data_IF_271014992130
#
_entry.id   IF_271014992130
#
_cell.length_a   1.000
_cell.length_b   1.000
_cell.length_c   1.000
_cell.angle_alpha   90.00
_cell.angle_beta   90.00
_cell.angle_gamma   90.00
#
_symmetry.space_group_name_H-M   'P 1'
#
loop_
_entity.id
_entity.type
_entity.pdbx_description
1 polymer ?
#
# COMPACT_ATOMS: atom_id res chain seq x y z
N UNK A 1 61.77 14.78 -33.53
CA UNK A 1 59.99 15.02 -33.46
C UNK A 1 59.97 13.42 -33.85
N UNK A 2 58.84 13.78 -32.71
CA UNK A 2 57.62 12.20 -32.55
C UNK A 2 58.46 10.95 -32.15
N UNK A 3 58.25 10.53 -30.48
CA UNK A 3 57.43 8.92 -30.49
C UNK A 3 56.53 9.19 -30.06
N UNK A 4 55.33 8.63 -30.91
CA UNK A 4 53.69 8.69 -30.85
C UNK A 4 53.25 6.74 -31.02
N UNK A 5 53.23 6.14 -29.75
CA UNK A 5 52.40 5.08 -29.30
C UNK A 5 51.91 4.62 -28.02
N UNK A 6 50.97 5.59 -27.81
CA UNK A 6 49.91 5.66 -26.69
C UNK A 6 48.58 4.98 -26.77
N UNK A 7 47.86 3.67 -26.68
CA UNK A 7 47.08 3.34 -26.84
C UNK A 7 46.01 4.44 -25.91
N UNK A 8 44.68 4.08 -26.42
CA UNK A 8 43.82 5.22 -25.96
C UNK A 8 42.96 4.08 -24.76
N UNK A 9 43.04 5.07 -23.49
CA UNK A 9 42.79 4.87 -22.11
C UNK A 9 41.24 4.80 -22.36
N UNK A 10 40.87 3.68 -21.57
CA UNK A 10 39.34 3.61 -22.07
C UNK A 10 39.08 3.92 -20.36
N UNK A 11 37.97 5.42 -20.67
CA UNK A 11 37.77 6.31 -19.69
C UNK A 11 36.13 5.53 -19.28
N UNK A 12 36.33 4.19 -18.42
CA UNK A 12 35.14 3.47 -17.78
C UNK A 12 33.89 4.67 -16.88
N UNK A 13 32.98 5.39 -17.28
CA UNK A 13 32.70 6.14 -16.20
C UNK A 13 31.57 4.73 -15.65
N UNK A 14 32.22 4.91 -14.33
CA UNK A 14 31.23 4.62 -13.87
C UNK A 14 30.25 5.55 -12.73
N UNK A 15 28.84 4.51 -12.66
CA UNK A 15 27.78 5.39 -11.71
C UNK A 15 28.16 4.75 -10.34
N UNK A 16 28.32 5.81 -9.66
CA UNK A 16 28.02 5.56 -7.88
C UNK A 16 26.60 5.23 -7.19
N UNK A 17 25.98 4.75 -6.64
CA UNK A 17 24.92 4.91 -6.20
C UNK A 17 25.50 6.05 -5.23
N UNK A 18 24.02 6.74 -4.50
CA UNK A 18 24.15 8.04 -3.87
C UNK A 18 23.62 7.24 -2.52
N UNK A 19 23.37 5.88 -2.39
CA UNK A 19 22.64 5.64 -0.87
C UNK A 19 23.85 4.95 -0.51
N UNK A 20 24.65 3.85 -1.02
CA UNK A 20 25.46 3.03 -0.45
C UNK A 20 27.01 2.98 -1.26
N UNK A 21 27.57 4.24 -2.05
CA UNK A 21 28.64 4.40 -2.58
C UNK A 21 29.02 2.96 -3.41
N UNK A 22 28.35 1.88 -4.18
CA UNK A 22 29.04 1.17 -4.64
C UNK A 22 28.72 1.68 -6.01
N UNK A 23 29.87 0.85 -6.70
CA UNK A 23 30.22 0.83 -8.58
C UNK A 23 28.54 0.39 -8.85
N UNK A 24 27.51 0.82 -10.37
CA UNK A 24 26.86 0.37 -11.05
C UNK A 24 27.65 -0.26 -12.37
N UNK A 25 26.78 -1.30 -12.31
CA UNK A 25 27.56 -2.13 -13.39
C UNK A 25 26.62 -2.05 -14.74
N UNK A 26 27.31 -1.45 -15.89
CA UNK A 26 26.53 -1.08 -17.00
C UNK A 26 26.07 -2.85 -17.50
N UNK A 27 24.23 -2.91 -17.88
CA UNK A 27 24.05 -3.33 -19.06
C UNK A 27 24.71 -5.13 -18.76
N UNK A 28 23.77 -5.75 -17.57
CA UNK A 28 23.64 -7.57 -17.36
C UNK A 28 22.59 -7.97 -16.98
N UNK A 29 21.83 -8.39 -18.00
CA UNK A 29 20.20 -9.22 -17.93
C UNK A 29 20.69 -9.86 -16.71
N UNK A 30 20.42 -9.89 -15.62
CA UNK A 30 20.06 -10.23 -14.69
C UNK A 30 18.95 -11.43 -14.14
N UNK A 31 19.10 -12.42 -13.85
CA UNK A 31 17.53 -13.20 -13.49
C UNK A 31 17.80 -13.23 -11.76
N UNK A 32 16.75 -12.30 -11.61
CA UNK A 32 16.55 -12.82 -10.20
C UNK A 32 15.28 -14.33 -10.06
N UNK A 33 15.58 -15.19 -9.30
CA UNK A 33 14.99 -15.57 -8.93
C UNK A 33 13.90 -15.02 -8.05
N UNK A 34 12.68 -15.14 -8.27
CA UNK A 34 11.89 -14.81 -7.57
C UNK A 34 11.56 -15.71 -6.19
N UNK A 35 10.96 -15.59 -4.87
CA UNK A 35 10.94 -16.52 -3.90
C UNK A 35 9.46 -17.39 -4.51
N UNK A 36 9.32 -18.47 -3.90
CA UNK A 36 8.45 -19.29 -4.30
C UNK A 36 7.56 -19.07 -3.27
N UNK A 37 6.77 -17.76 -3.05
CA UNK A 37 6.93 -17.32 -2.02
C UNK A 37 5.20 -17.86 -2.34
N UNK A 38 4.26 -18.85 -1.50
CA UNK A 38 3.42 -19.59 -2.27
C UNK A 38 1.73 -18.83 -1.44
N UNK A 39 1.13 -18.64 -1.72
CA UNK A 39 -0.19 -17.84 -1.67
C UNK A 39 -0.11 -16.52 -1.72
N UNK A 40 -1.22 -16.27 -1.23
CA UNK A 40 -1.46 -14.41 -1.93
C UNK A 40 -1.02 -13.36 -0.94
N UNK A 41 -0.43 -13.99 0.89
CA UNK A 41 0.21 -13.83 1.65
C UNK A 41 1.62 -14.37 2.14
N UNK A 42 2.66 -13.02 2.77
CA UNK A 42 3.89 -14.29 3.10
C UNK A 42 3.43 -14.62 4.68
N UNK A 43 2.93 -14.05 5.85
CA UNK A 43 2.21 -14.44 6.61
C UNK A 43 0.99 -15.21 7.23
N UNK A 44 -0.12 -14.93 6.16
CA UNK A 44 -1.02 -16.11 6.35
C UNK A 44 -1.14 -17.41 5.21
N UNK A 45 -1.47 -18.44 5.95
CA UNK A 45 -0.89 -19.93 5.36
C UNK A 45 -2.60 -19.51 4.20
N UNK A 46 -1.81 -20.00 3.10
CA UNK A 46 -2.56 -20.18 2.03
C UNK A 46 -4.16 -21.24 1.73
N UNK A 47 -4.01 -21.69 2.84
CA UNK A 47 -5.28 -22.84 3.14
C UNK A 47 -6.43 -22.36 3.60
N UNK A 48 -6.11 -21.21 5.04
CA UNK A 48 -6.92 -19.91 5.47
C UNK A 48 -7.52 -19.33 4.86
N UNK A 49 -6.86 -18.77 3.73
CA UNK A 49 -7.21 -17.85 2.43
C UNK A 49 -8.09 -18.27 1.38
N UNK A 50 -7.43 -19.53 1.25
CA UNK A 50 -8.61 -20.47 -0.14
C UNK A 50 -9.90 -20.94 0.79
N UNK A 51 -10.06 -21.41 2.18
CA UNK A 51 -11.02 -21.82 2.83
C UNK A 51 -12.35 -20.29 2.79
N UNK A 52 -11.91 -19.63 3.00
CA UNK A 52 -12.43 -17.88 3.25
C UNK A 52 -12.73 -17.70 1.80
N UNK A 53 -12.53 -17.67 1.20
CA UNK A 53 -12.50 -17.33 -0.61
C UNK A 53 -13.68 -18.34 -1.07
N UNK A 54 -13.83 -19.61 -0.73
CA UNK A 54 -14.62 -20.32 -0.60
C UNK A 54 -16.64 -20.27 -0.48
N UNK A 55 -16.07 -19.62 0.86
CA UNK A 55 -17.74 -18.92 1.56
C UNK A 55 -17.75 -17.67 1.19
N UNK A 56 -16.92 -16.85 0.40
CA UNK A 56 -17.37 -15.64 -0.70
C UNK A 56 -17.84 -15.31 -1.68
N UNK A 57 -18.09 -16.50 -2.55
CA UNK A 57 -19.28 -16.33 -3.48
C UNK A 57 -20.08 -15.56 -3.66
N UNK A 58 -21.13 -15.21 -2.85
CA UNK A 58 -22.16 -14.46 -2.88
C UNK A 58 -21.88 -13.18 -2.71
N UNK A 59 -20.84 -12.28 -2.96
CA UNK A 59 -21.37 -10.47 -2.80
C UNK A 59 -21.04 -10.27 -4.66
N UNK A 60 -22.29 -9.68 -5.21
CA UNK A 60 -22.59 -9.01 -6.56
C UNK A 60 -21.05 -7.91 -7.18
N UNK A 61 -20.03 -7.38 -5.97
CA UNK A 61 -18.91 -6.80 -6.11
C UNK A 61 -17.83 -7.50 -6.55
N UNK A 62 -17.47 -8.85 -5.85
CA UNK A 62 -16.32 -10.16 -5.66
C UNK A 62 -16.75 -10.22 -7.29
N UNK A 63 -17.59 -11.18 -8.01
CA UNK A 63 -18.35 -10.97 -9.41
C UNK A 63 -18.11 -10.37 -9.67
N UNK A 64 -18.15 -8.73 -10.00
CA UNK A 64 -17.69 -7.84 -10.72
C UNK A 64 -15.99 -7.59 -10.88
N UNK A 65 -15.43 -7.55 -9.91
CA UNK A 65 -14.01 -7.44 -10.19
C UNK A 65 -13.08 -9.36 -10.59
N UNK A 66 -14.33 -10.03 -9.95
CA UNK A 66 -13.19 -11.34 -10.54
C UNK A 66 -13.85 -11.41 -12.39
N UNK A 67 -15.03 -10.97 -12.56
CA UNK A 67 -15.34 -10.37 -14.44
C UNK A 67 -14.37 -9.73 -15.11
N UNK A 68 -14.64 -8.41 -14.29
CA UNK A 68 -13.49 -7.50 -15.12
C UNK A 68 -11.59 -7.90 -14.99
N UNK A 69 -11.47 -8.61 -14.54
CA UNK A 69 -9.82 -9.06 -14.05
C UNK A 69 -9.66 -10.50 -14.67
N UNK A 70 -10.26 -11.40 -14.21
CA UNK A 70 -10.61 -12.75 -14.45
C UNK A 70 -9.93 -13.73 -13.33
N UNK A 71 -9.44 -13.07 -12.59
CA UNK A 71 -8.83 -13.03 -11.08
C UNK A 71 -9.18 -12.43 -10.27
N UNK A 72 -9.07 -12.82 -8.74
CA UNK A 72 -9.20 -12.16 -7.49
C UNK A 72 -7.70 -11.79 -7.18
N UNK A 73 -7.09 -10.18 -6.87
CA UNK A 73 -5.89 -9.81 -6.48
C UNK A 73 -5.52 -10.51 -5.15
N UNK A 74 -4.53 -10.62 -4.89
CA UNK A 74 -3.77 -10.91 -3.66
C UNK A 74 -4.39 -10.21 -2.65
N UNK A 75 -4.76 -9.04 -2.23
CA UNK A 75 -5.28 -7.99 -1.38
C UNK A 75 -6.68 -8.23 -1.43
N UNK A 76 -7.53 -8.34 -1.94
CA UNK A 76 -8.89 -9.16 -1.78
C UNK A 76 -8.57 -10.26 -1.87
N UNK A 77 -7.92 -11.32 -2.02
CA UNK A 77 -8.11 -12.71 -1.36
C UNK A 77 -7.69 -12.41 0.17
N UNK A 78 -6.79 -11.96 0.71
CA UNK A 78 -6.24 -11.59 2.01
C UNK A 78 -8.02 -10.86 2.74
N UNK A 79 -7.86 -10.44 2.09
CA UNK A 79 -8.92 -9.43 2.54
C UNK A 79 -10.32 -10.22 3.42
N UNK A 80 -10.72 -11.48 2.22
CA UNK A 80 -11.42 -12.40 2.04
C UNK A 80 -11.78 -12.85 3.60
N UNK A 81 -11.11 -12.82 4.38
CA UNK A 81 -10.98 -13.33 5.95
C UNK A 81 -11.73 -12.73 6.71
N UNK A 82 -12.14 -11.56 5.77
CA UNK A 82 -13.42 -10.61 7.07
C UNK A 82 -14.53 -9.94 6.21
N UNK A 83 -14.96 -11.00 5.47
CA UNK A 83 -16.17 -10.57 4.50
C UNK A 83 -17.06 -9.42 4.82
N UNK A 84 -17.52 -9.23 5.96
CA UNK A 84 -18.29 -7.92 6.09
C UNK A 84 -17.23 -6.44 5.97
N UNK A 85 -15.62 -6.40 6.15
CA UNK A 85 -14.93 -5.21 5.59
C UNK A 85 -14.97 -5.85 4.07
N UNK A 86 -14.52 -6.87 3.75
CA UNK A 86 -14.04 -6.65 2.31
C UNK A 86 -15.07 -6.22 1.66
N UNK A 87 -17.05 -6.41 1.95
CA UNK A 87 -17.50 -5.76 1.11
C UNK A 87 -17.38 -4.53 1.02
N UNK A 88 -17.44 -3.43 2.49
CA UNK A 88 -17.40 -2.63 2.77
C UNK A 88 -15.76 -1.67 1.92
N UNK A 89 -14.61 -2.81 1.74
CA UNK A 89 -13.85 -2.13 0.96
C UNK A 89 -13.84 -2.07 -0.44
N UNK A 90 -14.33 -2.98 -1.12
CA UNK A 90 -15.09 -3.42 -2.38
C UNK A 90 -15.68 -2.10 -3.10
N UNK A 91 -16.83 -2.08 -2.11
CA UNK A 91 -18.10 -1.05 -1.92
C UNK A 91 -16.99 0.60 -1.99
N UNK A 92 -16.35 0.55 -1.10
CA UNK A 92 -15.41 1.97 -1.39
C UNK A 92 -14.59 2.44 -2.61
N UNK A 93 -13.68 1.05 -2.92
CA UNK A 93 -13.04 1.07 -4.66
C UNK A 93 -13.97 1.42 -5.65
N UNK A 94 -15.42 0.45 -5.59
CA UNK A 94 -16.03 1.19 -6.94
C UNK A 94 -16.44 1.92 -6.86
N UNK A 95 -16.75 3.25 -5.60
CA UNK A 95 -17.13 3.97 -5.37
C UNK A 95 -15.76 5.03 -6.02
N UNK A 96 -14.47 4.51 -5.59
CA UNK A 96 -13.69 5.47 -6.02
C UNK A 96 -13.38 5.84 -7.46
N UNK A 97 -13.32 4.60 -7.99
CA UNK A 97 -12.27 4.37 -9.27
C UNK A 97 -13.47 3.76 -10.23
N UNK A 98 -14.73 3.08 -9.81
CA UNK A 98 -15.57 2.54 -10.61
C UNK A 98 -16.39 3.71 -11.43
N UNK A 99 -17.15 4.19 -10.46
CA UNK A 99 -18.41 5.28 -10.79
C UNK A 99 -18.06 6.57 -11.63
N UNK A 100 -18.20 7.35 -12.29
CA UNK A 100 -18.60 8.73 -12.37
C UNK A 100 -18.31 8.97 -11.50
N UNK A 101 -17.12 10.32 -11.26
CA UNK A 101 -16.71 11.26 -10.77
C UNK A 101 -15.83 12.65 -11.03
N UNK A 102 -15.95 13.21 -10.28
CA UNK A 102 -15.02 14.86 -10.56
C UNK A 102 -14.29 14.22 -11.21
N UNK A 103 -13.02 13.40 -11.24
CA UNK A 103 -11.84 13.26 -11.59
C UNK A 103 -11.94 12.26 -12.57
N UNK A 104 -11.47 12.17 -13.86
CA UNK A 104 -11.18 11.38 -15.07
C UNK A 104 -10.68 9.88 -14.32
N UNK A 105 -10.74 9.11 -14.74
CA UNK A 105 -9.93 7.43 -14.36
C UNK A 105 -8.44 7.92 -14.11
N UNK A 106 -7.79 8.26 -15.22
CA UNK A 106 -6.63 8.63 -15.19
C UNK A 106 -5.93 9.06 -14.42
N UNK A 107 -6.51 10.41 -13.96
CA UNK A 107 -5.99 10.78 -12.85
C UNK A 107 -6.14 10.28 -11.29
N UNK A 108 -7.52 9.82 -11.31
CA UNK A 108 -7.24 8.79 -10.27
C UNK A 108 -6.63 7.90 -9.78
N UNK A 109 -6.14 6.75 -10.72
CA UNK A 109 -5.13 6.39 -10.98
C UNK A 109 -3.93 6.74 -10.71
N UNK A 110 -3.49 7.83 -11.05
CA UNK A 110 -2.12 8.62 -11.34
C UNK A 110 -2.00 8.72 -9.81
N UNK A 111 -3.09 9.43 -8.64
CA UNK A 111 -2.95 9.80 -7.72
C UNK A 111 -2.61 9.01 -6.92
N UNK A 112 -3.02 7.57 -7.24
CA UNK A 112 -2.75 6.30 -6.50
C UNK A 112 -1.67 6.09 -6.48
N UNK A 113 -0.86 6.15 -7.67
CA UNK A 113 0.43 6.33 -7.47
C UNK A 113 1.24 6.70 -6.99
N UNK A 114 0.69 7.66 -6.88
CA UNK A 114 1.55 9.39 -6.12
C UNK A 114 0.98 8.97 -4.08
N UNK A 115 0.04 8.46 -3.78
CA UNK A 115 -0.24 8.15 -2.62
C UNK A 115 0.92 6.72 -2.07
N UNK A 116 0.73 5.72 -2.93
CA UNK A 116 1.55 4.81 -2.51
C UNK A 116 3.36 4.63 -2.39
N UNK A 117 3.58 5.53 -3.70
CA UNK A 117 4.73 5.80 -3.40
C UNK A 117 5.04 6.71 -2.51
N UNK A 118 4.78 7.59 -1.71
CA UNK A 118 4.77 7.98 -0.08
C UNK A 118 5.97 6.74 0.66
N UNK A 119 5.32 5.41 0.65
CA UNK A 119 5.75 4.58 1.57
C UNK A 119 6.64 3.18 0.42
N UNK A 120 6.65 3.66 -0.70
CA UNK A 120 7.59 2.37 -1.83
C UNK A 120 6.80 1.85 -1.69
N UNK A 121 5.23 1.48 -1.95
CA UNK A 121 4.65 0.24 -1.80
C UNK A 121 4.41 -0.17 -3.52
N UNK A 122 5.61 -1.02 -4.05
CA UNK A 122 5.70 -1.57 -5.20
C UNK A 122 4.36 -2.18 -6.00
N UNK A 123 3.73 -2.99 -4.79
CA UNK A 123 2.59 -3.68 -5.01
C UNK A 123 1.38 -2.63 -5.67
N UNK A 124 1.37 -2.23 -4.86
CA UNK A 124 0.10 -1.30 -5.50
C UNK A 124 0.63 0.21 -6.26
N UNK A 125 1.67 0.15 -6.68
CA UNK A 125 2.51 1.38 -7.58
C UNK A 125 1.96 0.04 -8.90
N UNK A 126 2.29 -0.90 -9.16
CA UNK A 126 2.37 -1.83 -9.91
C UNK A 126 0.53 -2.03 -10.46
N UNK A 127 0.08 -2.16 -9.83
CA UNK A 127 -1.19 -1.90 -9.82
C UNK A 127 -1.84 -1.26 -10.46
N UNK A 128 -1.62 0.21 -9.93
CA UNK A 128 -2.09 1.11 -10.42
C UNK A 128 -1.82 1.48 -11.99
N UNK A 129 -0.12 1.47 -12.23
CA UNK A 129 0.49 1.44 -13.67
C UNK A 129 -0.09 0.67 -14.43
N UNK A 130 -0.72 -0.80 -14.45
CA UNK A 130 -1.66 -1.49 -15.06
C UNK A 130 -2.86 -0.82 -15.36
N UNK A 131 -3.62 -0.14 -14.56
CA UNK A 131 -4.89 0.28 -14.94
C UNK A 131 -4.76 2.12 -15.47
N UNK A 132 -3.91 2.74 -14.98
CA UNK A 132 -3.37 3.56 -15.55
C UNK A 132 -3.36 3.79 -17.22
N UNK A 133 -2.68 2.66 -17.52
CA UNK A 133 -2.30 2.72 -19.14
C UNK A 133 -3.45 1.97 -19.59
N UNK A 134 -4.57 1.20 -19.18
CA UNK A 134 -5.75 0.47 -19.48
C UNK A 134 -6.89 1.49 -20.13
N UNK A 135 -6.49 2.71 -19.04
CA UNK A 135 -7.86 3.72 -18.90
C UNK A 135 -7.58 4.73 -19.77
N UNK A 136 -6.47 4.60 -20.88
CA UNK A 136 -6.05 5.64 -21.79
C UNK A 136 -5.25 6.82 -21.10
N UNK A 137 -4.45 6.77 -20.05
CA UNK A 137 -3.57 7.71 -19.41
C UNK A 137 -2.20 8.03 -19.73
N UNK A 138 -1.34 9.04 -20.46
CA UNK A 138 -0.15 9.44 -20.76
C UNK A 138 0.50 8.39 -20.06
N UNK A 139 1.60 7.54 -20.91
CA UNK A 139 2.46 6.81 -19.98
C UNK A 139 3.79 7.65 -19.66
N UNK A 140 4.05 9.23 -20.60
CA UNK A 140 5.08 9.73 -19.71
C UNK A 140 4.72 10.07 -18.79
N UNK A 141 3.65 10.42 -17.92
CA UNK A 141 3.46 10.35 -16.57
C UNK A 141 4.48 9.73 -15.74
N UNK A 142 4.78 8.51 -15.68
CA UNK A 142 5.22 7.41 -15.09
C UNK A 142 6.66 7.62 -15.32
N UNK A 143 7.20 8.65 -15.74
CA UNK A 143 8.42 9.54 -15.78
C UNK A 143 8.60 10.08 -14.46
N UNK A 144 8.07 10.47 -14.04
CA UNK A 144 8.31 11.11 -12.49
C UNK A 144 6.95 12.10 -12.61
N UNK A 145 7.07 12.99 -11.41
CA UNK A 145 6.50 14.35 -11.14
C UNK A 145 6.50 14.98 -12.28
N UNK A 146 7.89 15.17 -12.84
CA UNK A 146 8.42 16.13 -13.73
C UNK A 146 7.97 16.38 -14.83
N UNK A 147 6.96 14.85 -15.35
CA UNK A 147 5.89 15.24 -16.48
C UNK A 147 4.54 15.07 -16.36
N UNK A 148 4.14 14.94 -15.52
CA UNK A 148 2.94 15.61 -14.99
C UNK A 148 2.49 16.85 -14.62
N UNK A 149 0.62 16.78 -15.44
CA UNK A 149 0.28 18.40 -15.52
C UNK A 149 0.65 19.34 -13.87
N UNK A 150 1.00 20.49 -13.76
CA UNK A 150 0.98 21.27 -12.66
C UNK A 150 -0.06 20.95 -11.96
N UNK A 151 -1.57 20.65 -12.36
CA UNK A 151 -2.54 20.58 -11.27
C UNK A 151 -2.12 19.10 -10.27
N UNK A 152 -1.54 18.00 -10.79
CA UNK A 152 -1.29 17.15 -9.90
C UNK A 152 0.00 17.26 -9.12
N UNK A 153 1.09 17.63 -9.63
CA UNK A 153 2.08 18.50 -8.77
C UNK A 153 2.30 19.26 -7.32
N UNK A 154 0.62 20.22 -7.58
CA UNK A 154 0.43 21.24 -6.51
C UNK A 154 0.01 20.04 -5.18
N UNK A 155 -0.77 19.09 -5.75
CA UNK A 155 -1.26 18.05 -4.59
C UNK A 155 0.24 16.89 -4.22
N UNK A 156 1.16 17.59 -4.79
CA UNK A 156 2.29 16.31 -4.21
C UNK A 156 2.78 16.98 -2.52
N UNK A 157 2.21 18.47 -2.43
CA UNK A 157 2.47 18.98 -0.88
C UNK A 157 1.33 18.37 -0.02
N UNK A 158 -0.05 18.55 -0.22
CA UNK A 158 -1.05 17.61 0.78
C UNK A 158 -0.61 16.00 0.67
N UNK A 159 0.06 15.61 -0.49
CA UNK A 159 0.06 13.68 -0.51
C UNK A 159 1.56 13.44 0.73
N UNK A 160 2.17 14.41 0.80
CA UNK A 160 3.47 14.30 1.73
C UNK A 160 2.81 14.62 3.74
N UNK A 161 2.38 15.36 3.09
CA UNK A 161 1.57 15.57 4.85
C UNK A 161 0.38 14.35 5.56
N UNK A 162 -0.34 14.28 4.27
CA UNK A 162 -1.11 12.98 5.00
C UNK A 162 -0.63 11.69 5.24
N UNK A 163 0.65 11.50 4.30
CA UNK A 163 1.41 10.26 4.38
C UNK A 163 1.65 10.02 6.05
N UNK A 164 2.30 11.32 6.71
CA UNK A 164 3.76 11.17 7.45
C UNK A 164 2.77 12.20 8.97
N UNK A 165 2.56 13.08 8.34
CA UNK A 165 2.53 14.33 9.40
C UNK A 165 0.83 15.24 9.49
N UNK A 166 -0.29 14.03 9.30
CA UNK A 166 -1.79 14.63 9.08
C UNK A 166 -1.78 15.64 9.39
N UNK A 167 -1.77 15.95 10.84
CA UNK A 167 -1.79 17.23 11.84
C UNK A 167 -1.14 18.59 11.33
N UNK A 168 0.18 18.42 10.55
CA UNK A 168 0.61 19.75 10.00
C UNK A 168 -0.15 20.39 8.83
N UNK A 169 -1.46 19.73 7.92
CA UNK A 169 -2.40 20.23 7.47
C UNK A 169 -3.21 21.29 7.78
N UNK A 170 -2.95 23.01 7.28
CA UNK A 170 -3.69 23.78 7.60
C UNK A 170 -4.64 24.56 6.52
N UNK A 171 -5.40 25.24 6.95
CA UNK A 171 -6.28 26.24 5.76
C UNK A 171 -5.27 26.17 4.28
N UNK A 172 -4.29 26.99 4.72
CA UNK A 172 -3.32 27.59 3.64
C UNK A 172 -3.04 26.74 2.45
N UNK A 173 -3.05 25.00 3.15
CA UNK A 173 -2.80 23.82 2.19
C UNK A 173 -3.99 24.02 1.48
N UNK A 174 -4.92 24.35 1.59
CA UNK A 174 -6.31 23.44 0.85
C UNK A 174 -6.30 25.21 0.19
N UNK A 175 -6.09 26.31 0.58
CA UNK A 175 -6.43 27.09 0.08
C UNK A 175 -5.46 27.46 -1.29
N UNK A 176 -4.50 26.69 -1.73
CA UNK A 176 -3.26 27.02 -2.64
C UNK A 176 -3.94 26.20 -3.43
N UNK A 177 -4.93 24.87 -3.25
CA UNK A 177 -5.38 24.02 -4.24
C UNK A 177 -6.39 24.28 -5.02
N UNK A 178 -7.66 25.05 -3.82
CA UNK A 178 -8.36 25.78 -4.83
C UNK A 178 -8.63 26.76 -5.27
N UNK A 179 -7.43 27.65 -4.77
CA UNK A 179 -7.70 29.34 -5.79
C UNK A 179 -8.03 29.37 -7.15
N UNK A 180 -8.77 30.18 -6.92
CA UNK A 180 -8.60 30.49 -8.56
C UNK A 180 -7.65 30.67 -9.10
N UNK A 181 -7.75 30.26 -10.41
CA UNK A 181 -6.22 30.15 -11.90
C UNK A 181 -6.42 29.26 -11.93
N UNK A 182 -5.06 29.21 -13.16
CA UNK A 182 -4.76 28.00 -13.93
C UNK A 182 -4.20 26.82 -12.95
N UNK A 183 -5.26 25.72 -13.40
CA UNK A 183 -4.55 24.75 -12.32
C UNK A 183 -5.31 24.52 -11.46
N UNK A 184 -6.38 25.50 -10.97
CA UNK A 184 -7.15 24.82 -9.26
C UNK A 184 -7.93 23.56 -9.87
N UNK A 185 -7.94 23.34 -8.14
CA UNK A 185 -9.15 21.84 -8.04
C UNK A 185 -9.89 22.85 -7.23
N UNK A 186 -11.45 21.96 -7.98
CA UNK A 186 -12.76 22.33 -7.31
C UNK A 186 -13.06 21.65 -5.86
N UNK A 187 -13.70 22.08 -4.76
CA UNK A 187 -13.56 21.51 -3.65
C UNK A 187 -13.82 20.04 -4.08
N UNK A 188 -14.82 19.13 -4.79
CA UNK A 188 -15.41 17.78 -5.28
C UNK A 188 -14.07 17.19 -5.31
N UNK A 189 -13.25 17.65 -6.59
CA UNK A 189 -12.18 16.97 -7.02
C UNK A 189 -11.28 16.78 -6.06
N UNK A 190 -11.46 18.12 -5.44
CA UNK A 190 -10.13 17.62 -4.31
C UNK A 190 -10.83 17.39 -3.15
N UNK A 191 -11.79 17.16 -2.75
CA UNK A 191 -12.00 15.61 -1.84
C UNK A 191 -11.88 14.51 -2.12
N UNK A 192 -12.15 13.48 -3.35
CA UNK A 192 -12.15 12.84 -4.09
C UNK A 192 -10.25 12.57 -3.96
N UNK A 193 -9.81 13.60 -4.45
CA UNK A 193 -8.18 13.68 -4.17
C UNK A 193 -7.97 13.01 -3.03
N UNK A 194 -7.98 13.72 -2.03
CA UNK A 194 -7.82 13.29 -0.45
C UNK A 194 -8.24 12.28 -0.09
N UNK A 195 -9.38 11.69 -0.87
CA UNK A 195 -9.55 10.14 -0.30
C UNK A 195 -8.98 9.48 -0.54
N UNK A 196 -8.69 9.29 -2.24
CA UNK A 196 -7.78 8.49 -2.86
C UNK A 196 -6.21 8.83 -2.17
N UNK A 197 -6.13 10.02 -1.93
CA UNK A 197 -4.61 9.66 -1.33
C UNK A 197 -4.55 9.32 0.28
N UNK A 198 -5.55 9.00 1.14
CA UNK A 198 -5.93 8.58 2.94
C UNK A 198 -6.20 7.40 2.50
N UNK A 199 -6.33 6.94 1.17
CA UNK A 199 -7.16 5.23 1.06
C UNK A 199 -5.69 4.51 0.79
N UNK A 200 -4.70 4.87 0.03
CA UNK A 200 -3.65 4.17 -0.52
C UNK A 200 -2.36 4.02 0.48
N UNK A 201 -2.59 4.98 1.29
CA UNK A 201 -1.92 5.26 2.25
C UNK A 201 -2.11 3.94 3.50
N UNK A 202 -3.36 3.64 3.51
CA UNK A 202 -3.92 2.73 4.52
C UNK A 202 -3.83 1.37 3.85
N UNK A 203 -4.09 1.48 2.82
CA UNK A 203 -3.96 0.48 1.70
C UNK A 203 -2.22 -0.39 1.85
N UNK A 204 -1.29 1.14 1.68
CA UNK A 204 -0.09 0.58 1.64
C UNK A 204 0.34 -0.46 2.75
N UNK A 205 -0.20 -0.22 4.66
CA UNK A 205 -0.32 -0.04 5.50
C UNK A 205 -0.59 -1.43 5.72
N UNK A 206 -1.98 -2.03 4.95
CA UNK A 206 -2.32 -3.24 5.20
C UNK A 206 -1.26 -4.18 4.37
N UNK A 207 -0.83 -3.82 2.84
CA UNK A 207 -0.01 -4.45 2.27
C UNK A 207 1.19 -4.86 2.70
N UNK A 208 1.97 -3.98 3.72
CA UNK A 208 2.91 -4.53 4.54
C UNK A 208 2.82 -5.37 5.59
N UNK A 209 1.45 -4.80 6.05
CA UNK A 209 1.15 -5.58 7.60
C UNK A 209 0.60 -7.17 7.49
N UNK A 210 -0.13 -7.28 6.10
CA UNK A 210 -0.35 -8.52 5.93
C UNK A 210 0.65 -9.62 4.97
N UNK A 211 1.18 -8.65 4.85
CA UNK A 211 2.65 -9.55 4.11
C UNK A 211 2.13 -9.92 2.53
N UNK A 212 1.32 -9.09 1.79
CA UNK A 212 0.91 -9.44 0.76
C UNK A 212 2.00 -9.80 -0.62
N UNK A 213 2.32 -10.72 -0.78
CA UNK A 213 2.79 -11.45 -2.34
C UNK A 213 2.53 -10.54 -3.51
N UNK A 214 3.15 -10.14 -4.25
CA UNK A 214 3.68 -9.40 -5.55
C UNK A 214 2.25 -10.42 -6.35
N UNK A 215 1.97 -10.16 -7.49
CA UNK A 215 0.87 -10.33 -8.37
C UNK A 215 1.92 -11.63 -9.20
N UNK A 216 1.22 -12.73 -9.29
CA UNK A 216 1.61 -13.53 -10.14
C UNK A 216 1.56 -13.19 -11.81
N UNK A 217 2.79 -13.59 -12.56
CA UNK A 217 2.47 -13.13 -13.94
C UNK A 217 2.16 -14.06 -14.76
N UNK A 218 0.62 -14.25 -15.31
CA UNK A 218 0.16 -15.42 -16.26
C UNK A 218 1.46 -16.04 -17.06
N UNK A 219 1.90 -14.98 -18.09
CA UNK A 219 3.24 -15.33 -19.25
C UNK A 219 4.49 -16.02 -18.68
N UNK A 220 5.01 -16.09 -17.11
CA UNK A 220 5.93 -15.99 -16.81
C UNK A 220 5.52 -17.75 -15.89
N UNK A 221 5.30 -18.65 -16.90
CA UNK A 221 5.29 -20.31 -15.74
C UNK A 221 6.77 -20.93 -15.50
N UNK A 222 8.01 -19.70 -15.70
CA UNK A 222 9.46 -20.15 -15.79
C UNK A 222 9.78 -19.18 -14.66
N UNK A 223 9.63 -18.97 -14.02
CA UNK A 223 10.01 -18.38 -12.29
C UNK A 223 11.26 -17.39 -12.35
N UNK A 224 11.14 -17.04 -13.82
CA UNK A 224 12.39 -15.64 -13.83
C UNK A 224 11.73 -14.56 -14.78
N UNK A 225 11.68 -12.97 -14.34
CA UNK A 225 11.41 -11.90 -14.63
C UNK A 225 12.72 -11.54 -15.26
N UNK A 226 12.94 -10.95 -16.66
CA UNK A 226 13.36 -10.39 -17.25
C UNK A 226 13.19 -8.85 -17.38
N UNK A 227 13.83 -7.95 -15.97
CA UNK A 227 13.98 -6.83 -16.28
C UNK A 227 14.88 -5.78 -16.85
N UNK A 228 15.00 -5.10 -17.78
CA UNK A 228 15.65 -4.31 -18.34
C UNK A 228 15.90 -3.35 -17.38
N UNK A 229 16.87 -3.06 -16.33
CA UNK A 229 17.21 -2.16 -15.40
C UNK A 229 17.91 -1.50 -16.04
N UNK A 230 17.57 -0.10 -16.39
CA UNK A 230 18.24 1.01 -16.51
C UNK A 230 18.20 1.85 -15.10
N UNK A 231 19.38 1.67 -14.21
CA UNK A 231 19.32 2.68 -13.34
C UNK A 231 18.87 1.66 -11.98
N UNK A 232 18.78 0.61 -11.85
CA UNK A 232 18.42 0.02 -9.92
C UNK A 232 20.10 -0.23 -9.73
N UNK A 233 20.12 -0.21 -7.86
CA UNK A 233 20.83 -1.11 -7.31
C UNK A 233 20.50 -2.15 -6.83
N UNK A 234 20.85 -3.21 -6.66
CA UNK A 234 20.98 -4.59 -6.16
C UNK A 234 20.73 -4.18 -4.72
N UNK A 235 20.71 -2.81 -3.91
CA UNK A 235 20.36 -2.70 -2.72
C UNK A 235 19.04 -2.25 -2.98
N UNK A 236 18.27 -2.47 -3.79
CA UNK A 236 16.81 -1.52 -3.71
C UNK A 236 16.08 -2.88 -3.68
N UNK A 237 16.95 -4.03 -3.90
CA UNK A 237 16.01 -4.96 -3.97
C UNK A 237 16.51 -5.75 -2.55
N UNK A 238 17.03 -5.54 -1.80
CA UNK A 238 17.48 -6.09 -0.22
C UNK A 238 17.10 -5.91 0.65
N UNK A 239 15.57 -5.04 0.63
CA UNK A 239 15.18 -4.58 1.88
C UNK A 239 13.57 -5.83 2.10
N UNK A 240 14.33 -7.05 1.26
CA UNK A 240 13.53 -8.05 1.57
C UNK A 240 14.28 -8.29 2.53
N UNK A 241 13.77 -8.69 3.97
CA UNK A 241 14.14 -9.37 5.53
C UNK A 241 15.25 -10.33 4.76
N UNK A 242 16.50 -9.95 5.41
CA UNK A 242 17.05 -10.03 6.30
C UNK A 242 17.58 -11.78 6.99
N UNK A 243 16.27 -12.26 6.90
CA UNK A 243 16.21 -13.69 7.85
C UNK A 243 17.07 -14.74 7.21
N UNK A 244 18.38 -14.27 7.95
CA UNK A 244 19.73 -15.55 7.59
C UNK A 244 18.78 -16.43 8.22
N UNK A 245 19.60 -17.53 7.55
CA UNK A 245 18.45 -19.17 7.81
C UNK A 245 19.11 -19.26 9.40
N UNK A 246 18.36 -19.31 10.41
CA UNK A 246 18.48 -19.96 11.47
C UNK A 246 17.52 -21.03 11.04
N UNK A 247 18.26 -21.80 11.08
CA UNK A 247 17.60 -23.51 11.36
C UNK A 247 16.62 -23.53 11.81
N UNK A 248 15.27 -23.54 11.52
CA UNK A 248 14.24 -24.32 12.43
C UNK A 248 14.24 -25.66 12.47
N UNK A 249 15.63 -26.10 13.52
CA UNK A 249 15.44 -27.32 14.11
C UNK A 249 15.70 -27.11 15.81
N UNK A 250 14.54 -27.00 16.44
CA UNK A 250 13.89 -27.30 18.00
C UNK A 250 13.83 -26.19 18.76
N UNK A 251 12.56 -25.87 18.62
CA UNK A 251 12.16 -26.19 20.61
C UNK A 251 10.90 -25.61 20.75
N UNK A 252 9.86 -26.23 21.72
CA UNK A 252 8.39 -26.02 22.25
C UNK A 252 8.83 -24.49 22.99
N UNK A 253 9.69 -23.88 22.72
CA UNK A 253 9.95 -22.73 23.82
C UNK A 253 9.48 -21.32 23.66
N UNK A 254 8.52 -21.32 22.34
CA UNK A 254 7.78 -20.11 22.49
C UNK A 254 6.30 -20.04 22.38
N UNK A 255 5.39 -21.33 22.45
CA UNK A 255 3.99 -21.56 22.82
C UNK A 255 3.76 -21.07 24.18
N UNK A 256 4.41 -21.42 25.16
CA UNK A 256 3.87 -21.56 26.44
C UNK A 256 3.83 -20.27 27.06
N UNK A 257 5.10 -18.98 26.65
CA UNK A 257 5.18 -17.76 26.66
C UNK A 257 3.57 -16.78 26.26
N UNK A 258 3.55 -17.61 24.46
CA UNK A 258 2.14 -16.99 24.21
C UNK A 258 0.82 -17.01 24.44
N UNK A 259 0.65 -18.08 25.14
CA UNK A 259 -0.43 -18.62 26.48
C UNK A 259 -0.69 -17.65 27.80
N UNK A 260 0.51 -17.43 28.38
CA UNK A 260 0.07 -16.89 29.06
C UNK A 260 0.06 -15.50 28.86
N UNK A 261 0.54 -14.84 28.07
CA UNK A 261 0.68 -13.51 27.26
C UNK A 261 -1.06 -13.60 27.00
N UNK A 262 -1.69 -14.04 26.16
CA UNK A 262 -3.69 -14.41 26.21
C UNK A 262 -4.08 -14.09 27.51
N UNK A 263 -4.36 -15.04 28.69
CA UNK A 263 -4.52 -14.94 29.36
C UNK A 263 -4.40 -13.82 30.30
N UNK A 264 -3.15 -13.24 30.77
CA UNK A 264 -2.67 -11.64 31.06
C UNK A 264 -3.35 -10.96 30.10
N UNK A 265 -4.00 -10.80 28.88
CA UNK A 265 -4.66 -9.94 28.12
C UNK A 265 -6.12 -9.96 28.58
N UNK A 266 -6.59 -11.09 28.85
CA UNK A 266 -7.98 -11.57 28.86
C UNK A 266 -8.63 -10.86 30.55
N UNK A 267 -7.94 -11.11 31.55
CA UNK A 267 -7.77 -10.89 32.48
C UNK A 267 -8.29 -9.38 32.76
N UNK A 268 -6.90 -8.64 31.80
CA UNK A 268 -6.68 -7.30 32.02
C UNK A 268 -7.99 -6.81 31.35
N UNK A 269 -8.41 -7.30 30.30
CA UNK A 269 -9.58 -6.90 29.68
C UNK A 269 -11.21 -7.05 30.31
N UNK A 270 -11.24 -7.97 30.93
CA UNK A 270 -12.29 -8.34 31.91
C UNK A 270 -12.26 -7.41 32.78
N UNK A 271 -11.07 -6.99 33.77
CA UNK A 271 -11.25 -5.93 34.52
C UNK A 271 -11.88 -4.31 34.48
N UNK A 272 -11.04 -3.96 32.73
CA UNK A 272 -11.51 -2.92 32.99
C UNK A 272 -12.67 -3.17 32.14
N UNK A 273 -13.49 -3.92 31.70
CA UNK A 273 -14.93 -3.92 31.46
C UNK A 273 -15.88 -4.09 33.09
N UNK A 274 -15.21 -4.51 34.03
CA UNK A 274 -16.16 -4.62 35.06
C UNK A 274 -15.68 -2.87 35.56
N UNK A 275 -14.76 -2.57 36.21
CA UNK A 275 -14.74 -1.20 36.13
C UNK A 275 -15.77 -0.43 35.28
N UNK A 276 -16.13 -0.24 34.26
CA UNK A 276 -16.84 0.35 33.43
C UNK A 276 -18.12 -0.06 34.13
N UNK A 277 -18.59 -1.25 34.18
CA UNK A 277 -19.97 -1.20 34.33
C UNK A 277 -19.86 -1.02 35.93
N UNK A 278 -19.17 -0.56 36.89
CA UNK A 278 -19.15 -0.30 38.07
C UNK A 278 -18.81 1.70 37.91
N UNK A 279 -18.67 1.57 36.63
CA UNK A 279 -18.87 3.39 37.11
C UNK A 279 -20.23 3.83 36.50
N UNK A 280 -20.64 2.72 35.09
CA UNK A 280 -22.02 2.95 34.75
C UNK A 280 -23.22 3.27 36.19
N UNK A 281 -22.37 1.92 36.72
CA UNK A 281 -23.72 1.75 37.81
C UNK A 281 -23.93 2.76 39.46
N UNK A 282 -22.87 3.44 39.21
CA UNK A 282 -22.51 4.73 39.93
C UNK A 282 -23.05 6.16 39.76
N UNK A 283 -22.72 6.20 38.22
CA UNK A 283 -23.61 7.02 37.65
C UNK A 283 -25.17 7.05 37.74
N UNK A 284 -25.72 6.31 37.42
CA UNK A 284 -27.02 5.68 37.50
C UNK A 284 -27.55 5.77 38.84
N UNK A 285 -27.06 5.27 39.95
CA UNK A 285 -27.31 5.63 41.13
C UNK A 285 -27.35 7.22 42.07
N UNK A 286 -26.27 7.75 41.40
CA UNK A 286 -26.29 9.47 41.51
C UNK A 286 -26.77 10.43 40.70
N UNK A 287 -27.71 9.58 39.78
CA UNK A 287 -28.06 10.09 38.70
C UNK A 287 -29.86 10.09 39.54
N UNK A 288 -30.20 8.63 40.08
CA UNK A 288 -31.31 8.54 40.83
C UNK A 288 -31.95 8.96 41.94
N UNK A 289 -30.40 9.59 42.89
CA UNK A 289 -30.69 9.88 43.81
C UNK A 289 -30.38 12.15 44.27
N UNK A 290 -30.69 12.22 42.93
CA UNK A 290 -31.28 13.67 42.38
C UNK A 290 -32.34 13.97 43.03
N UNK A 291 -32.27 14.98 44.11
CA UNK A 291 -33.88 15.06 44.65
C UNK A 291 -35.04 15.60 42.70
N UNK A 292 -35.73 15.63 42.85
CA UNK A 292 -36.69 16.01 42.22
C UNK A 292 -36.49 17.81 42.78
N UNK A 293 -36.91 18.45 41.59
CA UNK A 293 -37.03 19.67 42.13
C UNK A 293 -37.99 20.03 42.22
N UNK A 294 -38.24 21.07 43.89
CA UNK A 294 -39.70 21.42 44.20
C UNK A 294 -39.76 22.31 43.16
N UNK A 295 -41.40 22.37 42.76
CA UNK A 295 -42.26 22.89 41.87
C UNK A 295 -42.65 23.80 42.65
#
# INVERSE_FOLDING_TARGET
MNPGGGSPSAAANYLLCTNCRKVLRKDKRIRVCQPLTRGPSAFIPEMEVVQANTVVECTNFLVEEYSAYGRLYNITQVMSLHTQYLESFLRSQFYMLGMDGPLSLPYRHYIAIMAAARHQCSYLINMHVGELLKTGGIAEWLNGLAYVPQRLKNLNEINKLLAHRPWLITKEHIQKLVKTGENNWSLPELVHAVVLLAHYHALASFVFGSGINPERDPEISNGFRQISVNNFCVCDLANDNNIENASLSGSNFGIVDSLSELEALMERMKRLQEEREDEEGRLLEVRSSRPAWPT
#
